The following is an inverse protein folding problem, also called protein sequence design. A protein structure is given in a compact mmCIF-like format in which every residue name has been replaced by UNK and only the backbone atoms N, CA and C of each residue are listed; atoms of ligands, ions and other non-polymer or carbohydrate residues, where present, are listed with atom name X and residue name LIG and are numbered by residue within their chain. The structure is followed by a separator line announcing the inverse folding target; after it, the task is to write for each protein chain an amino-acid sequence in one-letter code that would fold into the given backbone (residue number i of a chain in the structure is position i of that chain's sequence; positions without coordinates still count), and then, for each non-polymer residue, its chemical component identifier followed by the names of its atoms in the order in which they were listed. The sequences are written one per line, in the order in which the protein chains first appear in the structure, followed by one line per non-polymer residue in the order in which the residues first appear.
data_IF_376355161125
#
_entry.id   IF_376355161125
#
_cell.length_a   1.000
_cell.length_b   1.000
_cell.length_c   1.000
_cell.angle_alpha   90.00
_cell.angle_beta   90.00
_cell.angle_gamma   90.00
#
_symmetry.space_group_name_H-M   'P 1'
#
loop_
_entity.id
_entity.type
_entity.pdbx_description
1 polymer ?
#
# COMPACT_ATOMS: atom_id res chain seq x y z
N UNK A 1 51.02 -38.58 28.31
CA UNK A 1 50.43 -37.70 27.09
C UNK A 1 49.34 -38.41 25.79
N UNK A 2 50.00 -39.44 25.47
CA UNK A 2 49.47 -40.30 24.63
C UNK A 2 47.70 -40.52 24.90
N UNK A 3 47.27 -40.84 26.22
CA UNK A 3 46.14 -41.05 26.52
C UNK A 3 44.96 -40.44 26.81
N UNK A 4 45.60 -38.97 26.76
CA UNK A 4 44.83 -37.48 27.01
C UNK A 4 44.54 -37.18 25.66
N UNK A 5 45.29 -37.41 24.80
CA UNK A 5 45.21 -37.40 23.06
C UNK A 5 44.42 -38.21 22.60
N UNK A 6 44.32 -39.45 23.06
CA UNK A 6 43.31 -40.03 22.15
C UNK A 6 42.10 -40.13 22.67
N UNK A 7 41.80 -39.67 24.42
CA UNK A 7 40.16 -39.38 24.60
C UNK A 7 40.25 -37.91 23.88
N UNK A 8 41.11 -37.22 23.67
CA UNK A 8 40.75 -35.86 22.77
C UNK A 8 40.05 -35.93 21.30
N UNK A 9 40.81 -37.05 20.72
CA UNK A 9 40.55 -37.43 19.04
C UNK A 9 38.84 -38.41 19.43
N UNK A 10 38.64 -38.81 20.19
CA UNK A 10 37.55 -40.05 20.23
C UNK A 10 36.33 -39.03 20.82
N UNK A 11 36.49 -37.70 21.58
CA UNK A 11 35.33 -37.00 21.72
C UNK A 11 35.46 -35.68 20.74
N UNK A 12 36.10 -35.40 19.50
CA UNK A 12 35.91 -34.58 18.19
C UNK A 12 34.95 -35.01 17.62
N UNK A 13 34.62 -35.67 17.27
CA UNK A 13 33.28 -36.22 16.55
C UNK A 13 31.96 -35.96 17.01
N UNK A 14 32.03 -36.07 18.61
CA UNK A 14 30.76 -35.90 19.19
C UNK A 14 30.56 -33.86 19.51
N UNK A 15 31.47 -33.68 19.74
CA UNK A 15 31.71 -32.11 19.67
C UNK A 15 31.41 -31.42 18.37
N UNK A 16 31.75 -31.86 17.60
CA UNK A 16 31.36 -31.81 15.66
C UNK A 16 30.23 -31.93 15.54
N UNK A 17 29.58 -32.54 15.57
CA UNK A 17 28.12 -33.53 15.52
C UNK A 17 27.24 -32.09 16.40
N UNK A 18 28.10 -31.78 18.04
CA UNK A 18 26.74 -30.76 18.46
C UNK A 18 26.78 -29.73 17.78
N UNK A 19 28.12 -29.08 17.41
CA UNK A 19 28.45 -27.50 17.00
C UNK A 19 27.37 -27.65 15.88
N UNK A 20 27.30 -28.86 14.67
CA UNK A 20 26.80 -28.61 13.51
C UNK A 20 25.60 -28.53 13.92
N UNK A 21 24.58 -29.40 15.22
CA UNK A 21 23.21 -29.31 15.19
C UNK A 21 23.00 -28.12 15.70
N UNK A 22 23.58 -27.43 16.33
CA UNK A 22 23.88 -25.97 17.02
C UNK A 22 23.43 -24.85 15.86
N UNK A 23 24.47 -24.91 14.69
CA UNK A 23 24.29 -23.85 13.64
C UNK A 23 23.01 -24.36 12.67
N UNK A 24 22.96 -25.94 12.73
CA UNK A 24 21.12 -25.95 12.23
C UNK A 24 20.30 -25.03 12.77
N UNK A 25 20.02 -25.57 13.89
CA UNK A 25 19.37 -25.02 14.54
C UNK A 25 18.76 -23.30 14.93
N UNK A 26 20.59 -22.48 14.78
CA UNK A 26 20.57 -21.32 14.56
C UNK A 26 19.77 -20.43 13.75
N UNK A 27 20.30 -21.44 12.14
CA UNK A 27 19.91 -21.15 10.78
C UNK A 27 18.37 -20.90 10.78
N UNK A 28 17.99 -22.09 11.09
CA UNK A 28 16.35 -22.62 10.91
C UNK A 28 15.90 -21.63 12.18
N UNK A 29 16.35 -21.22 13.10
CA UNK A 29 15.25 -19.91 14.37
C UNK A 29 15.51 -19.08 13.01
N UNK A 30 16.73 -18.35 12.89
CA UNK A 30 16.81 -17.28 12.36
C UNK A 30 16.09 -17.06 10.86
N UNK A 31 15.70 -18.24 10.04
CA UNK A 31 15.06 -18.17 8.80
C UNK A 31 13.92 -18.02 9.11
N UNK A 32 13.11 -19.13 9.99
CA UNK A 32 11.73 -18.61 10.49
C UNK A 32 11.70 -17.05 11.38
N UNK A 33 12.46 -16.76 11.73
CA UNK A 33 11.92 -15.33 12.61
C UNK A 33 12.14 -14.65 11.29
N UNK A 34 13.01 -13.93 10.35
CA UNK A 34 12.85 -13.75 9.25
C UNK A 34 11.68 -13.70 8.63
N UNK A 35 11.32 -15.26 8.34
CA UNK A 35 9.65 -15.03 7.01
C UNK A 35 8.68 -14.53 8.18
N UNK A 36 9.00 -14.89 9.74
CA UNK A 36 7.39 -14.01 10.43
C UNK A 36 7.32 -12.62 10.45
N UNK A 37 8.43 -12.09 10.32
CA UNK A 37 8.57 -10.81 10.67
C UNK A 37 8.69 -10.04 9.23
N UNK A 38 8.94 -10.67 8.03
CA UNK A 38 8.74 -10.23 6.67
C UNK A 38 7.16 -10.40 5.77
N UNK A 39 6.79 -11.23 6.37
CA UNK A 39 4.95 -11.54 6.06
C UNK A 39 4.12 -10.23 6.38
N UNK A 40 4.17 -10.35 8.05
CA UNK A 40 3.66 -8.64 8.10
C UNK A 40 3.90 -7.83 6.98
N UNK A 41 4.84 -7.48 7.22
CA UNK A 41 5.25 -6.00 6.10
C UNK A 41 4.88 -6.13 4.93
N UNK A 42 4.72 -7.23 4.10
CA UNK A 42 4.15 -7.61 2.55
C UNK A 42 3.16 -7.47 2.86
N UNK A 43 2.12 -7.79 3.38
CA UNK A 43 0.75 -7.72 3.50
C UNK A 43 0.48 -5.90 3.71
N UNK A 44 1.12 -5.64 4.62
CA UNK A 44 0.90 -3.79 4.75
C UNK A 44 1.22 -3.23 3.41
N UNK A 45 2.64 -3.49 2.46
CA UNK A 45 2.48 -3.25 1.64
C UNK A 45 1.71 -3.95 0.04
N UNK A 46 0.98 -4.74 0.55
CA UNK A 46 -0.13 -5.20 -0.22
C UNK A 46 -1.29 -3.94 -0.24
N UNK A 47 -1.32 -4.19 1.03
CA UNK A 47 -2.79 -3.45 1.41
C UNK A 47 -2.47 -1.26 0.86
N UNK A 48 -1.49 -0.88 1.00
CA UNK A 48 -0.84 -0.27 0.51
C UNK A 48 -1.30 0.19 -0.55
N UNK A 49 -0.53 -0.57 -1.85
CA UNK A 49 -0.39 -1.07 -3.08
C UNK A 49 -2.12 -0.76 -3.64
N UNK A 50 -3.35 -1.71 -3.07
CA UNK A 50 -4.62 -1.68 -2.95
C UNK A 50 -4.99 -1.09 -2.71
N UNK A 51 -5.20 -0.34 -1.90
CA UNK A 51 -5.76 0.97 -1.57
C UNK A 51 -5.34 2.58 -2.67
N UNK A 52 -4.29 2.49 -2.91
CA UNK A 52 -3.05 3.69 -3.56
C UNK A 52 -4.32 3.22 -5.49
N UNK A 53 -4.14 2.34 -5.76
CA UNK A 53 -4.40 1.90 -7.33
C UNK A 53 -6.16 1.65 -6.98
N UNK A 54 -6.89 1.58 -6.06
CA UNK A 54 -8.27 1.58 -5.98
C UNK A 54 -8.71 3.29 -5.71
N UNK A 55 -8.14 4.17 -5.32
CA UNK A 55 -8.16 5.54 -4.81
C UNK A 55 -8.39 6.29 -6.47
N UNK A 56 -6.99 5.67 -7.52
CA UNK A 56 -6.67 5.73 -8.64
C UNK A 56 -7.46 5.93 -9.65
N UNK A 57 -8.25 4.30 -9.94
CA UNK A 57 -9.56 3.94 -10.30
C UNK A 57 -10.76 4.24 -9.95
N UNK A 58 -10.76 4.62 -8.58
CA UNK A 58 -12.21 5.29 -8.44
C UNK A 58 -12.53 6.96 -9.00
N UNK A 59 -11.06 7.32 -8.95
CA UNK A 59 -10.43 8.94 -9.63
C UNK A 59 -10.54 8.90 -10.93
N UNK A 60 -10.60 8.13 -12.13
CA UNK A 60 -10.62 7.36 -13.28
C UNK A 60 -12.24 7.21 -13.79
N UNK A 61 -13.11 6.27 -13.09
CA UNK A 61 -14.17 6.24 -13.00
C UNK A 61 -15.54 6.97 -12.91
N UNK A 62 -15.11 8.25 -11.47
CA UNK A 62 -15.79 9.35 -11.30
C UNK A 62 -15.19 10.37 -12.67
N UNK A 63 -14.28 10.65 -12.98
CA UNK A 63 -13.86 11.30 -14.06
C UNK A 63 -15.13 11.36 -15.25
N UNK A 64 -15.09 9.93 -16.13
CA UNK A 64 -15.57 9.00 -16.87
C UNK A 64 -17.02 9.29 -16.79
N UNK A 65 -17.56 9.65 -15.47
CA UNK A 65 -19.17 9.23 -15.47
C UNK A 65 -19.45 11.07 -15.80
N UNK A 66 -18.63 11.86 -15.05
CA UNK A 66 -18.46 13.15 -14.95
C UNK A 66 -18.45 13.87 -16.90
N UNK A 67 -17.97 13.53 -17.11
CA UNK A 67 -17.86 13.36 -18.86
C UNK A 67 -18.79 13.33 -19.27
N UNK A 68 -19.35 12.11 -19.38
CA UNK A 68 -20.58 11.58 -19.73
C UNK A 68 -21.59 12.30 -19.27
N UNK A 69 -21.50 12.77 -18.06
CA UNK A 69 -23.06 13.54 -17.47
C UNK A 69 -22.93 15.18 -18.06
N UNK A 70 -21.43 15.71 -18.85
CA UNK A 70 -21.42 16.76 -18.54
C UNK A 70 -20.36 17.25 -19.51
N UNK A 71 -20.83 16.87 -20.76
CA UNK A 71 -19.38 16.91 -21.53
C UNK A 71 -19.01 18.40 -22.68
N UNK A 72 -19.99 18.98 -22.38
CA UNK A 72 -20.46 20.86 -22.89
C UNK A 72 -20.17 21.34 -21.36
N UNK A 73 -20.16 21.16 -20.14
CA UNK A 73 -20.28 21.93 -18.65
C UNK A 73 -18.92 22.98 -19.03
N UNK A 74 -18.87 24.06 -18.38
CA UNK A 74 -18.09 25.00 -17.35
C UNK A 74 -16.75 24.10 -16.90
N UNK A 75 -15.89 24.65 -16.42
CA UNK A 75 -15.28 23.86 -15.30
C UNK A 75 -15.70 23.85 -13.95
N UNK A 76 -16.74 24.58 -13.47
CA UNK A 76 -17.27 25.32 -12.45
C UNK A 76 -18.12 23.73 -12.37
N UNK A 77 -19.12 23.96 -13.47
CA UNK A 77 -20.01 22.54 -13.35
C UNK A 77 -19.12 21.38 -13.18
N UNK A 78 -18.24 21.56 -14.01
CA UNK A 78 -17.19 20.08 -14.19
C UNK A 78 -16.90 19.61 -12.56
N UNK A 79 -16.59 20.59 -11.54
CA UNK A 79 -16.06 20.42 -10.63
C UNK A 79 -17.41 20.22 -9.46
N UNK A 80 -18.07 20.35 -9.47
CA UNK A 80 -20.06 20.44 -8.95
C UNK A 80 -20.31 18.90 -9.49
N UNK A 81 -19.95 18.35 -10.70
CA UNK A 81 -20.81 17.40 -10.95
C UNK A 81 -19.83 16.25 -10.64
N UNK A 82 -18.21 15.96 -10.45
CA UNK A 82 -17.42 15.36 -10.19
C UNK A 82 -17.29 15.49 -8.75
N UNK A 83 -18.11 16.24 -7.90
CA UNK A 83 -17.69 16.40 -6.03
C UNK A 83 -19.11 15.46 -6.55
N UNK A 84 -20.09 15.78 -6.86
CA UNK A 84 -21.62 15.51 -6.78
C UNK A 84 -21.17 13.61 -7.13
N UNK A 85 -20.76 13.27 -8.23
CA UNK A 85 -20.54 11.43 -8.28
C UNK A 85 -19.62 11.25 -7.08
N UNK A 86 -18.56 11.62 -7.08
CA UNK A 86 -17.84 11.21 -5.97
C UNK A 86 -18.43 10.65 -4.66
N UNK A 87 -19.21 11.65 -4.21
CA UNK A 87 -19.61 11.72 -2.62
C UNK A 87 -20.89 10.36 -3.22
N UNK A 88 -21.61 10.31 -4.29
CA UNK A 88 -22.25 9.59 -4.25
C UNK A 88 -21.44 8.02 -4.19
N UNK A 89 -20.33 7.35 -4.93
CA UNK A 89 -19.43 6.83 -5.02
C UNK A 89 -19.21 6.10 -3.38
N UNK A 90 -18.81 7.43 -2.39
CA UNK A 90 -18.55 7.33 -1.22
C UNK A 90 -19.15 6.63 -0.16
N UNK A 91 -21.17 6.97 -0.53
CA UNK A 91 -21.96 6.22 0.32
C UNK A 91 -22.14 5.05 -0.25
N UNK A 92 -21.63 4.59 -1.49
CA UNK A 92 -22.13 2.91 -1.27
C UNK A 92 -20.53 2.27 -0.98
N UNK A 93 -19.95 2.96 -1.17
CA UNK A 93 -18.31 2.14 -0.60
C UNK A 93 -17.49 3.07 0.55
N UNK A 94 -17.83 2.18 1.78
CA UNK A 94 -16.87 2.81 3.11
C UNK A 94 -15.72 1.82 2.77
N UNK A 95 -14.57 2.10 2.29
CA UNK A 95 -13.21 1.00 2.53
C UNK A 95 -12.47 2.30 4.04
N UNK A 96 -11.61 1.68 4.68
CA UNK A 96 -10.94 2.25 5.26
C UNK A 96 -9.41 2.32 4.84
N UNK A 97 -8.81 3.88 4.62
CA UNK A 97 -7.80 4.12 4.01
C UNK A 97 -7.90 4.91 3.00
N UNK A 98 -9.01 5.14 2.57
CA UNK A 98 -9.18 6.10 1.04
C UNK A 98 -9.61 7.77 1.36
N UNK A 99 -10.60 8.10 3.12
CA UNK A 99 -10.98 8.79 3.57
C UNK A 99 -10.71 9.98 3.27
N UNK A 100 -9.41 10.16 3.35
CA UNK A 100 -8.09 11.76 2.53
C UNK A 100 -8.60 11.86 1.66
N UNK A 101 -8.55 10.96 0.37
CA UNK A 101 -9.58 11.05 -0.95
C UNK A 101 -10.70 11.87 -1.41
N UNK A 102 -11.82 11.10 -0.62
CA UNK A 102 -12.96 11.47 -0.72
C UNK A 102 -13.09 12.89 0.40
N UNK A 103 -12.45 13.09 1.71
CA UNK A 103 -12.70 13.93 2.17
C UNK A 103 -11.83 15.02 2.06
N UNK A 104 -11.02 15.16 0.41
CA UNK A 104 -10.48 16.22 -0.04
C UNK A 104 -11.70 16.74 -0.90
N UNK A 105 -12.49 16.28 -1.92
CA UNK A 105 -13.39 15.94 -2.65
C UNK A 105 -14.57 16.53 -2.03
N UNK A 106 -15.19 16.10 -1.16
CA UNK A 106 -15.78 16.88 0.08
C UNK A 106 -15.77 18.19 0.20
N UNK A 107 -14.47 18.44 0.43
CA UNK A 107 -13.86 20.04 1.41
C UNK A 107 -13.33 20.72 -0.22
N UNK A 108 -13.59 20.56 -1.51
CA UNK A 108 -13.51 21.27 -2.70
C UNK A 108 -12.55 21.20 -2.71
N UNK A 109 -11.02 20.82 -1.93
CA UNK A 109 -9.75 20.73 -1.99
C UNK A 109 -8.93 20.39 -3.12
N UNK A 110 -9.36 20.27 -4.37
CA UNK A 110 -9.31 20.25 -5.49
C UNK A 110 -9.55 21.04 -6.56
N UNK A 111 -8.87 21.18 -8.11
CA UNK A 111 -8.94 21.91 -8.84
C UNK A 111 -8.94 21.53 -10.60
N UNK A 112 -9.77 22.07 -11.05
CA UNK A 112 -10.61 21.75 -12.76
C UNK A 112 -9.62 22.96 -12.97
N UNK A 113 -8.72 22.38 -14.15
CA UNK A 113 -8.10 23.79 -15.09
C UNK A 113 -7.93 22.84 -16.33
N UNK A 114 -8.68 23.78 -17.36
CA UNK A 114 -8.67 23.06 -19.20
C UNK A 114 -9.21 21.53 -19.00
N UNK A 115 -10.03 20.90 -18.16
CA UNK A 115 -10.70 19.99 -18.30
C UNK A 115 -9.46 19.09 -17.70
N UNK A 116 -8.41 19.12 -16.83
CA UNK A 116 -7.99 18.37 -15.71
C UNK A 116 -8.53 18.42 -14.59
N UNK A 117 -8.61 17.19 -13.90
CA UNK A 117 -8.75 17.36 -12.25
C UNK A 117 -7.16 16.72 -11.60
N UNK A 118 -6.80 17.40 -10.53
CA UNK A 118 -5.63 17.64 -9.78
C UNK A 118 -6.33 17.79 -8.26
N UNK A 119 -5.94 16.82 -7.76
CA UNK A 119 -6.20 16.26 -6.61
C UNK A 119 -4.71 16.45 -5.78
N UNK A 120 -4.18 17.03 -4.99
CA UNK A 120 -2.69 17.16 -4.67
C UNK A 120 -2.82 16.38 -3.44
N UNK A 121 -1.43 16.00 -2.78
CA UNK A 121 -1.41 15.81 -1.17
C UNK A 121 -2.11 14.94 -0.99
N UNK A 122 -2.41 13.68 -1.87
CA UNK A 122 -3.46 12.43 -1.26
C UNK A 122 -2.54 11.36 -0.35
N UNK A 123 -2.79 10.78 0.03
CA UNK A 123 -2.04 9.49 1.01
C UNK A 123 -2.96 7.96 1.43
N UNK A 124 -2.27 7.14 1.50
CA UNK A 124 -2.91 6.06 1.70
C UNK A 124 -1.48 5.48 2.89
N UNK A 125 -2.51 5.20 4.03
CA UNK A 125 -1.64 4.62 5.28
C UNK A 125 -2.19 3.04 5.48
N UNK A 126 -1.46 2.52 6.24
CA UNK A 126 -1.29 0.69 6.83
C UNK A 126 -0.39 0.82 7.25
N UNK A 127 -0.55 -0.23 8.42
CA UNK A 127 0.52 -0.40 9.28
C UNK A 127 -0.10 -1.03 10.31
N UNK A 128 1.14 -2.60 11.15
CA UNK A 128 0.62 -3.36 12.00
C UNK A 128 1.45 -3.07 12.87
N UNK A 129 0.88 -2.82 14.45
CA UNK A 129 1.01 -2.75 15.84
C UNK A 129 1.74 -0.94 15.49
N UNK A 130 2.80 -0.86 15.95
CA UNK A 130 3.61 0.46 16.26
C UNK A 130 3.94 0.68 14.61
N UNK A 131 4.42 0.05 13.70
CA UNK A 131 4.80 0.12 12.31
C UNK A 131 4.10 0.68 11.52
N UNK A 132 3.80 1.88 11.18
CA UNK A 132 2.68 2.74 9.97
C UNK A 132 3.84 2.89 9.13
N UNK A 133 3.45 2.35 8.07
CA UNK A 133 3.57 2.66 6.51
C UNK A 133 2.92 3.58 5.69
N UNK A 134 3.13 4.74 5.24
CA UNK A 134 2.76 6.07 4.64
C UNK A 134 2.95 6.35 3.04
N UNK A 135 1.86 6.06 2.20
CA UNK A 135 2.19 6.35 0.68
C UNK A 135 1.49 7.85 0.33
N UNK A 136 2.61 9.07 -0.06
CA UNK A 136 2.00 9.93 -0.49
C UNK A 136 1.91 9.85 -2.00
N UNK A 137 0.46 10.52 -2.96
CA UNK A 137 0.61 10.35 -4.40
C UNK A 137 -0.49 12.45 -4.53
N UNK A 138 -0.29 11.83 -6.06
CA UNK A 138 -1.59 12.97 -6.64
C UNK A 138 -2.39 12.31 -7.59
N UNK A 139 -3.22 12.67 -7.59
CA UNK A 139 -4.19 12.04 -9.32
C UNK A 139 -3.82 13.48 -10.46
N UNK A 140 -3.81 13.18 -11.22
CA UNK A 140 -4.13 14.16 -12.29
C UNK A 140 -4.70 13.30 -13.38
N UNK A 141 -6.17 13.75 -13.93
CA UNK A 141 -7.09 13.08 -15.05
C UNK A 141 -7.64 14.30 -15.89
N UNK A 142 -7.17 13.96 -17.13
CA UNK A 142 -7.68 14.47 -18.42
C UNK A 142 -9.02 14.05 -18.36
N UNK A 143 -10.02 15.00 -18.34
CA UNK A 143 -11.82 15.03 -18.82
C UNK A 143 -12.36 15.28 -20.57
N UNK A 144 -10.77 15.14 -21.08
CA UNK A 144 -10.88 15.17 -22.45
C UNK A 144 -11.61 13.58 -23.07
N UNK A 145 -11.96 13.46 -23.82
CA UNK A 145 -13.03 12.60 -24.76
C UNK A 145 -11.52 11.71 -25.27
N UNK A 146 -10.70 10.47 -24.48
CA UNK A 146 -10.75 10.10 -26.11
C UNK A 146 -11.25 9.32 -26.53
N UNK A 147 -12.00 9.75 -28.14
CA UNK A 147 -12.76 8.96 -28.75
C UNK A 147 -12.22 7.72 -29.35
#
# INVERSE_FOLDING_TARGET
MLKKAQTAIGIMPLIAIALSAAVLIAIHSFSNGLTSQSAPLANIVEELQFNHDYVLKQAELIAKQTINQCSSCSDKQLKEKFQEIALEKERLFKFEGIGNFYGKIRNGKFEISDKIIVVSGLFVESGFGYNKIKRNFDIKISLEQHL
#
